data_IF_331932743565
#
_entry.id   IF_331932743565
#
_cell.length_a   1.000
_cell.length_b   1.000
_cell.length_c   1.000
_cell.angle_alpha   90.00
_cell.angle_beta   90.00
_cell.angle_gamma   90.00
#
_symmetry.space_group_name_H-M   'P 1'
#
loop_
_entity.id
_entity.type
_entity.pdbx_description
1 polymer ?
#
# COMPACT_ATOMS: atom_id res chain seq x y z
N UNK A 1 -5.50 39.98 24.31
CA UNK A 1 -5.11 38.84 24.44
C UNK A 1 -5.88 37.36 23.53
N UNK A 2 -6.32 37.91 22.88
CA UNK A 2 -7.68 36.58 22.27
C UNK A 2 -7.00 36.28 20.32
N UNK A 3 -6.59 37.36 20.07
CA UNK A 3 -6.57 36.92 18.45
C UNK A 3 -5.11 35.99 17.60
N UNK A 4 -4.89 35.09 18.40
CA UNK A 4 -3.44 34.13 17.92
C UNK A 4 -3.69 33.02 17.61
N UNK A 5 -5.04 32.61 18.16
CA UNK A 5 -5.64 30.38 18.17
C UNK A 5 -6.54 30.69 17.52
N UNK A 6 -6.95 30.80 16.05
CA UNK A 6 -7.18 30.15 15.11
C UNK A 6 -6.86 29.85 13.64
N UNK A 7 -5.22 30.11 13.58
CA UNK A 7 -4.76 30.13 12.41
C UNK A 7 -4.37 29.06 12.20
N UNK A 8 -4.45 27.77 13.43
CA UNK A 8 -3.68 26.29 12.85
C UNK A 8 -5.14 25.41 12.27
N UNK A 9 -5.69 26.39 11.50
CA UNK A 9 -6.52 25.55 10.53
C UNK A 9 -4.97 24.52 9.89
N UNK A 10 -5.05 23.28 10.77
CA UNK A 10 -3.93 22.32 9.81
C UNK A 10 -4.28 22.70 8.07
N UNK A 11 -3.43 23.19 7.36
CA UNK A 11 -3.15 23.04 6.24
C UNK A 11 -2.91 21.79 6.21
N UNK A 12 -3.49 20.56 6.18
CA UNK A 12 -2.74 18.85 5.76
C UNK A 12 -2.25 19.73 4.21
N UNK A 13 -1.08 19.19 4.82
CA UNK A 13 -0.14 19.20 3.36
C UNK A 13 -0.79 18.58 1.87
N UNK A 14 -1.05 19.42 1.18
CA UNK A 14 -1.62 19.43 -0.24
C UNK A 14 -1.44 18.57 -1.07
N UNK A 15 -0.98 16.94 -0.85
CA UNK A 15 0.26 15.89 -1.18
C UNK A 15 -0.22 15.76 -2.40
N UNK A 16 0.34 16.30 -3.89
CA UNK A 16 -0.44 16.24 -4.99
C UNK A 16 0.88 14.92 -5.54
N UNK A 17 0.20 14.30 -6.72
CA UNK A 17 0.88 13.31 -7.23
C UNK A 17 2.22 13.97 -7.72
N UNK A 18 2.06 14.69 -8.64
CA UNK A 18 2.87 15.42 -9.12
C UNK A 18 4.31 16.38 -8.07
N UNK A 19 3.64 16.77 -7.16
CA UNK A 19 5.34 16.67 -6.17
C UNK A 19 5.84 15.48 -5.50
N UNK A 20 5.22 14.45 -5.83
CA UNK A 20 5.81 13.22 -5.52
C UNK A 20 6.51 12.20 -6.56
N UNK A 21 7.15 12.75 -7.11
CA UNK A 21 7.86 12.39 -8.59
C UNK A 21 7.74 10.53 -8.79
N UNK A 22 9.48 10.03 -8.75
CA UNK A 22 9.41 8.67 -9.41
C UNK A 22 8.93 7.67 -7.89
N UNK A 23 9.81 8.55 -6.70
CA UNK A 23 9.64 7.72 -5.85
C UNK A 23 8.02 7.01 -5.28
N UNK A 24 7.32 8.14 -5.71
CA UNK A 24 5.86 7.25 -5.43
C UNK A 24 5.14 6.55 -6.14
N UNK A 25 5.72 6.55 -7.22
CA UNK A 25 5.15 5.48 -8.71
C UNK A 25 6.17 4.11 -8.08
N UNK A 26 7.50 4.20 -7.65
CA UNK A 26 7.77 2.82 -7.03
C UNK A 26 7.19 2.68 -6.23
N UNK A 27 6.64 3.45 -4.83
CA UNK A 27 6.26 2.72 -3.95
C UNK A 27 5.13 1.89 -4.21
N UNK A 28 4.14 2.46 -5.04
CA UNK A 28 2.77 2.13 -5.37
C UNK A 28 2.90 1.01 -6.25
N UNK A 29 4.28 0.91 -7.02
CA UNK A 29 4.19 -0.49 -7.91
C UNK A 29 4.78 -1.59 -6.99
N UNK A 30 5.94 -1.08 -6.02
CA UNK A 30 5.84 -2.32 -4.73
C UNK A 30 4.95 -2.59 -3.88
N UNK A 31 3.66 -2.10 -3.67
CA UNK A 31 2.42 -2.16 -3.20
C UNK A 31 1.99 -2.95 -3.78
N UNK A 32 1.25 -2.78 -5.12
CA UNK A 32 0.64 -3.63 -6.01
C UNK A 32 1.34 -4.69 -6.05
N UNK A 33 2.61 -5.12 -6.36
CA UNK A 33 3.74 -5.87 -7.19
C UNK A 33 3.99 -7.03 -5.83
N UNK A 34 3.49 -6.59 -4.60
CA UNK A 34 4.03 -7.40 -3.03
C UNK A 34 2.49 -8.39 -2.76
N UNK A 35 1.48 -7.85 -4.05
CA UNK A 35 0.02 -8.88 -3.67
C UNK A 35 0.26 -10.00 -4.85
N UNK A 36 1.24 -9.60 -5.56
CA UNK A 36 1.31 -10.67 -6.75
C UNK A 36 1.83 -11.82 -6.33
N UNK A 37 2.36 -11.92 -5.02
CA UNK A 37 2.99 -13.00 -4.61
C UNK A 37 1.84 -13.98 -3.77
N UNK A 38 0.53 -13.75 -3.20
CA UNK A 38 -0.07 -14.72 -3.00
C UNK A 38 -0.53 -15.85 -4.25
N UNK A 39 -1.24 -15.18 -5.29
CA UNK A 39 -1.17 -16.32 -6.39
C UNK A 39 -0.24 -17.32 -6.81
N UNK A 40 1.45 -16.81 -6.40
CA UNK A 40 2.54 -17.45 -6.76
C UNK A 40 2.76 -18.59 -5.74
N UNK A 41 2.09 -18.49 -4.02
CA UNK A 41 2.34 -19.85 -3.31
C UNK A 41 1.66 -21.09 -4.37
N UNK A 42 0.04 -21.60 -4.39
CA UNK A 42 -0.30 -22.26 -4.96
C UNK A 42 0.63 -22.74 -6.17
N UNK A 43 1.54 -22.13 -7.02
CA UNK A 43 2.42 -22.54 -7.84
C UNK A 43 3.81 -23.22 -7.33
N UNK A 44 3.86 -22.86 -6.55
CA UNK A 44 5.01 -23.45 -5.24
C UNK A 44 4.95 -24.66 -4.79
N UNK A 45 3.44 -24.53 -4.79
CA UNK A 45 3.40 -25.96 -4.11
C UNK A 45 2.81 -27.06 -5.01
N UNK A 46 2.43 -26.75 -6.23
CA UNK A 46 2.57 -27.96 -7.40
C UNK A 46 3.83 -28.29 -7.65
N UNK A 47 4.66 -27.55 -7.40
CA UNK A 47 6.22 -27.55 -8.21
C UNK A 47 6.84 -29.43 -7.01
N UNK A 48 7.24 -29.65 -7.53
CA UNK A 48 8.29 -31.27 -6.52
C UNK A 48 9.09 -30.76 -5.92
N UNK A 49 9.42 -29.83 -5.43
CA UNK A 49 10.61 -29.33 -4.30
C UNK A 49 10.48 -29.83 -2.95
N UNK A 50 11.40 -30.04 -2.37
CA UNK A 50 11.60 -30.57 -0.83
C UNK A 50 10.33 -29.82 -0.07
N UNK A 51 9.81 -30.56 0.66
CA UNK A 51 9.38 -29.96 1.66
C UNK A 51 9.35 -28.61 2.25
N UNK A 52 10.54 -28.74 3.09
CA UNK A 52 10.92 -27.65 3.73
C UNK A 52 11.17 -26.46 2.85
N UNK A 53 11.82 -26.48 2.42
CA UNK A 53 11.99 -25.64 0.78
C UNK A 53 10.62 -25.11 0.51
N UNK A 54 9.49 -25.59 0.33
CA UNK A 54 8.21 -25.28 -0.28
C UNK A 54 7.82 -24.40 1.03
N UNK A 55 8.20 -25.12 2.34
CA UNK A 55 7.40 -23.99 3.16
C UNK A 55 7.93 -22.53 3.53
N UNK A 56 9.40 -22.82 3.09
CA UNK A 56 10.41 -21.29 3.43
C UNK A 56 9.83 -20.53 2.26
N UNK A 57 10.03 -20.86 0.96
CA UNK A 57 9.18 -19.77 -0.44
C UNK A 57 8.06 -19.34 0.22
N UNK A 58 7.22 -20.38 0.36
CA UNK A 58 5.68 -19.70 0.80
C UNK A 58 5.58 -18.89 1.67
N UNK A 59 6.27 -19.28 3.02
CA UNK A 59 6.54 -18.14 3.96
C UNK A 59 7.16 -16.70 3.55
N UNK A 60 8.33 -16.52 2.93
CA UNK A 60 8.40 -15.54 2.52
C UNK A 60 7.96 -14.53 1.47
N UNK A 61 7.24 -15.80 0.44
CA UNK A 61 6.08 -15.01 -0.43
C UNK A 61 5.11 -14.63 0.66
N UNK A 62 4.13 -15.38 1.42
CA UNK A 62 2.89 -14.78 2.69
C UNK A 62 2.95 -13.74 3.63
N UNK A 63 4.50 -13.10 3.49
CA UNK A 63 5.09 -12.33 4.76
C UNK A 63 5.14 -10.84 3.57
N UNK A 64 5.51 -11.14 1.87
CA UNK A 64 5.58 -9.73 1.04
C UNK A 64 4.51 -8.48 1.16
N UNK A 65 3.36 -9.23 0.90
CA UNK A 65 2.74 -7.84 1.74
C UNK A 65 2.49 -7.39 2.48
N UNK A 66 2.62 -7.40 3.82
CA UNK A 66 3.35 -6.77 5.38
C UNK A 66 4.50 -6.25 5.14
N UNK A 67 5.65 -6.54 4.71
CA UNK A 67 7.03 -6.09 4.69
C UNK A 67 7.46 -5.06 3.45
N UNK A 68 5.93 -5.05 1.94
CA UNK A 68 6.26 -4.25 1.23
C UNK A 68 5.73 -2.79 2.05
N UNK A 69 4.94 -2.89 2.86
CA UNK A 69 4.23 -1.35 3.56
C UNK A 69 5.61 -0.89 4.20
N UNK A 70 6.37 -1.28 4.79
CA UNK A 70 7.65 -0.16 5.20
C UNK A 70 8.23 -0.08 4.44
N UNK A 71 8.53 -1.03 3.41
CA UNK A 71 9.67 -0.47 1.89
C UNK A 71 9.10 0.74 1.26
N UNK A 72 7.63 0.46 0.91
CA UNK A 72 7.14 1.59 0.36
C UNK A 72 7.01 2.90 1.20
N UNK A 73 6.58 2.96 2.09
CA UNK A 73 7.04 4.16 3.70
C UNK A 73 8.27 4.64 3.60
N UNK A 74 9.08 3.80 3.43
CA UNK A 74 10.29 4.17 3.22
C UNK A 74 10.86 4.69 2.25
N UNK A 75 10.23 4.47 0.60
CA UNK A 75 10.51 4.76 -0.01
C UNK A 75 10.12 6.23 -0.52
N UNK A 76 8.81 6.09 -0.77
CA UNK A 76 8.05 7.52 -0.72
C UNK A 76 7.46 8.44 0.44
N UNK A 77 8.03 7.96 1.75
CA UNK A 77 7.45 8.64 2.83
C UNK A 77 6.74 8.69 3.43
N UNK A 78 6.59 8.84 4.70
CA UNK A 78 5.05 8.64 5.57
C UNK A 78 3.80 9.53 4.91
N UNK A 79 3.87 10.79 4.55
CA UNK A 79 2.85 11.65 4.00
C UNK A 79 2.52 10.94 2.56
N UNK A 80 2.97 10.66 1.82
CA UNK A 80 3.25 10.21 0.33
C UNK A 80 1.75 8.78 0.45
N UNK A 81 2.45 7.64 1.56
CA UNK A 81 1.83 6.58 1.48
C UNK A 81 0.30 6.50 2.10
N UNK A 82 -0.02 7.76 3.46
CA UNK A 82 -0.55 7.94 3.89
C UNK A 82 -2.18 8.27 2.65
N UNK A 83 -1.32 9.43 1.94
CA UNK A 83 -1.77 9.85 0.66
C UNK A 83 -2.69 8.96 -0.23
N UNK A 84 -1.89 7.88 -1.06
CA UNK A 84 -2.06 7.01 -1.38
C UNK A 84 -3.32 5.96 -1.00
N UNK A 85 -2.87 5.90 0.68
CA UNK A 85 -4.02 4.83 1.19
C UNK A 85 -5.54 5.94 0.92
N UNK A 86 -5.60 7.05 1.54
CA UNK A 86 -6.96 7.97 1.79
C UNK A 86 -7.12 7.60 0.19
N UNK A 87 -6.61 7.63 -0.85
CA UNK A 87 -7.72 8.07 -2.54
C UNK A 87 -7.72 7.03 -2.56
N UNK A 88 -7.16 5.86 -2.28
CA UNK A 88 -7.55 4.59 -2.79
C UNK A 88 -8.69 4.44 -2.32
N UNK A 89 -9.09 4.51 -0.47
CA UNK A 89 -9.98 4.22 0.11
C UNK A 89 -11.43 4.83 -0.12
N UNK A 90 -11.13 6.69 -0.50
CA UNK A 90 -12.18 6.99 -1.39
C UNK A 90 -12.71 6.68 -2.42
N UNK A 91 -11.83 6.24 -3.09
CA UNK A 91 -12.42 5.53 -4.72
C UNK A 91 -12.87 4.60 -4.30
N UNK A 92 -12.53 3.80 -3.60
CA UNK A 92 -13.18 1.95 -3.17
C UNK A 92 -14.35 2.19 -2.76
N UNK A 93 -14.27 3.18 -1.51
CA UNK A 93 -15.40 3.54 -1.26
C UNK A 93 -16.56 4.04 -2.03
N UNK A 94 -16.40 4.53 -2.55
CA UNK A 94 -17.36 5.33 -4.08
C UNK A 94 -17.96 4.12 -5.00
N UNK A 95 -16.72 3.47 -4.88
CA UNK A 95 -17.16 2.12 -6.03
C UNK A 95 -17.95 1.03 -5.22
N UNK A 96 -18.29 1.22 -4.27
CA UNK A 96 -18.73 0.03 -3.38
C UNK A 96 -20.25 0.84 -2.77
N UNK A 97 -19.95 1.71 -2.29
CA UNK A 97 -21.40 2.46 -1.54
C UNK A 97 -22.45 2.83 -2.72
N UNK A 98 -22.04 2.75 -3.84
CA UNK A 98 -22.86 2.95 -4.86
C UNK A 98 -23.65 1.97 -5.67
N UNK A 99 -22.71 0.39 -5.19
CA UNK A 99 -23.36 -0.74 -5.63
C UNK A 99 -24.75 -1.03 -4.50
N UNK A 100 -25.47 -1.14 -5.13
CA UNK A 100 -27.29 -1.36 -4.42
C UNK A 100 -26.91 -3.31 -3.78
N UNK A 101 -26.88 -3.24 -2.35
CA UNK A 101 -26.89 -4.55 -1.90
C UNK A 101 -27.18 -5.73 -2.66
N UNK A 102 -26.96 -6.75 -3.60
CA UNK A 102 -27.86 -8.21 -4.20
C UNK A 102 -28.11 -9.17 -3.34
#
# INVERSE_FOLDING_TARGET
MFARETTIAATEPEFTAEQIGWRFTLGAVILVGAYVAWPIIPLVMATDLDPGVRAGISGVLGATPFVSKFVAIAIMGRPAYYFLKRKVYKRLRRRFAGAPAK
#
